data_IF_529802817789
#
_entry.id   IF_529802817789
#
_cell.length_a   1.000
_cell.length_b   1.000
_cell.length_c   1.000
_cell.angle_alpha   90.00
_cell.angle_beta   90.00
_cell.angle_gamma   90.00
#
_symmetry.space_group_name_H-M   'P 1'
#
loop_
_entity.id
_entity.type
_entity.pdbx_description
1 polymer ?
#
# COMPACT_ATOMS: atom_id res chain seq x y z
N UNK A 1 14.91 -34.13 39.96
CA UNK A 1 15.69 -33.14 38.42
C UNK A 1 14.44 -32.68 37.87
N UNK A 2 14.50 -31.03 38.04
CA UNK A 2 13.15 -30.33 37.98
C UNK A 2 13.80 -29.81 36.73
N UNK A 3 13.01 -30.24 35.75
CA UNK A 3 12.71 -29.55 34.07
C UNK A 3 12.05 -27.97 33.76
N UNK A 4 13.17 -27.15 33.76
CA UNK A 4 13.07 -25.85 33.60
C UNK A 4 11.92 -25.66 32.27
N UNK A 5 10.71 -25.41 31.91
CA UNK A 5 10.05 -24.99 31.46
C UNK A 5 10.36 -23.70 30.71
N UNK A 6 11.42 -23.45 29.82
CA UNK A 6 11.41 -22.51 29.03
C UNK A 6 9.47 -21.66 28.58
N UNK A 7 9.47 -20.90 28.94
CA UNK A 7 7.98 -20.15 28.25
C UNK A 7 8.73 -19.31 27.29
N UNK A 8 9.01 -19.62 25.97
CA UNK A 8 9.34 -18.61 24.92
C UNK A 8 8.14 -17.59 24.99
N UNK A 9 8.16 -16.06 25.59
CA UNK A 9 7.41 -15.14 25.19
C UNK A 9 8.25 -14.77 24.05
N UNK A 10 7.73 -15.08 22.73
CA UNK A 10 8.36 -14.33 21.86
C UNK A 10 7.61 -12.69 22.20
N UNK A 11 8.54 -11.33 22.62
CA UNK A 11 8.36 -10.50 22.55
C UNK A 11 8.19 -10.08 21.18
N UNK A 12 6.59 -9.45 20.88
CA UNK A 12 6.82 -8.76 19.67
C UNK A 12 7.12 -7.57 19.84
N UNK A 13 8.55 -7.21 19.66
CA UNK A 13 9.28 -6.07 19.86
C UNK A 13 8.04 -5.57 18.52
N UNK A 14 7.72 -4.38 18.97
CA UNK A 14 6.53 -3.43 17.60
C UNK A 14 7.88 -3.04 17.05
N UNK A 15 8.03 -3.73 15.59
CA UNK A 15 8.59 -3.11 14.53
C UNK A 15 8.59 -1.58 14.81
N UNK A 16 9.66 -0.56 14.74
CA UNK A 16 9.11 0.83 14.25
C UNK A 16 8.05 0.20 13.13
N UNK A 17 6.56 1.34 13.83
CA UNK A 17 6.12 1.85 12.75
C UNK A 17 5.67 2.57 12.26
N UNK A 18 5.89 2.55 10.41
CA UNK A 18 6.27 3.69 9.63
C UNK A 18 4.48 3.43 8.55
N UNK A 19 4.99 4.27 7.76
CA UNK A 19 3.19 4.52 6.99
C UNK A 19 3.59 5.22 5.81
N UNK A 20 2.21 5.59 4.98
CA UNK A 20 1.66 5.78 4.04
C UNK A 20 0.49 6.84 4.12
N UNK A 21 0.24 7.38 3.18
CA UNK A 21 -0.45 8.64 3.02
C UNK A 21 -1.41 8.39 1.96
N UNK A 22 -2.57 8.59 1.89
CA UNK A 22 -3.70 8.44 0.76
C UNK A 22 -4.01 9.75 0.03
N UNK A 23 -4.21 9.47 -1.25
CA UNK A 23 -4.20 10.87 -2.18
C UNK A 23 -5.17 11.25 -2.33
N UNK A 24 -6.64 11.63 -1.39
CA UNK A 24 -7.56 12.02 -1.58
C UNK A 24 -8.60 11.38 -2.66
N UNK A 25 -7.96 10.40 -4.02
CA UNK A 25 -7.99 11.10 -5.52
C UNK A 25 -8.24 9.72 -6.06
N UNK A 26 -9.28 8.80 -5.53
CA UNK A 26 -9.72 7.50 -5.69
C UNK A 26 -8.80 6.42 -5.50
N UNK A 27 -9.24 5.41 -5.99
CA UNK A 27 -8.36 4.09 -6.33
C UNK A 27 -8.73 3.75 -7.65
N UNK A 28 -8.00 3.09 -8.34
CA UNK A 28 -8.02 2.30 -9.73
C UNK A 28 -8.80 0.82 -9.66
N UNK A 29 -9.65 0.57 -10.67
CA UNK A 29 -9.80 -0.85 -10.77
C UNK A 29 -8.70 -1.74 -10.55
N UNK A 30 -9.12 -3.25 -10.02
CA UNK A 30 -7.74 -4.18 -10.04
C UNK A 30 -7.12 -4.61 -10.88
N UNK A 31 -7.56 -4.72 -12.01
CA UNK A 31 -6.99 -4.73 -13.85
C UNK A 31 -6.39 -3.39 -13.92
N UNK A 32 -5.54 -3.09 -13.96
CA UNK A 32 -4.95 -1.79 -14.42
C UNK A 32 -4.11 -1.62 -15.80
N UNK A 33 -4.52 -1.31 -16.86
CA UNK A 33 -4.03 -1.14 -17.88
C UNK A 33 -2.45 -0.43 -18.27
N UNK A 34 -1.46 -0.74 -18.64
CA UNK A 34 -0.26 -0.33 -18.81
C UNK A 34 0.31 0.13 -20.32
N UNK A 35 0.75 1.14 -20.64
CA UNK A 35 1.42 1.15 -21.79
C UNK A 35 2.71 1.71 -21.89
N UNK A 36 3.56 2.04 -22.93
CA UNK A 36 4.10 3.09 -23.41
C UNK A 36 3.85 4.10 -24.50
N UNK A 37 4.34 5.25 -23.98
CA UNK A 37 4.05 6.39 -25.57
C UNK A 37 5.21 6.21 -26.48
N UNK A 38 4.86 6.28 -27.48
CA UNK A 38 6.13 6.56 -28.53
C UNK A 38 6.56 5.36 -28.70
N UNK A 39 8.07 5.66 -29.10
CA UNK A 39 8.66 4.41 -29.54
C UNK A 39 9.40 3.44 -28.99
N UNK A 40 9.04 3.72 -27.29
CA UNK A 40 9.85 3.45 -26.31
C UNK A 40 10.44 1.71 -26.09
N UNK A 41 8.98 0.89 -26.57
CA UNK A 41 9.50 -0.69 -26.74
C UNK A 41 10.86 -0.85 -27.85
N UNK A 42 10.66 0.24 -28.85
CA UNK A 42 12.38 -0.38 -29.91
C UNK A 42 13.22 0.85 -29.89
N UNK A 43 13.10 1.76 -28.73
CA UNK A 43 14.31 2.72 -29.00
C UNK A 43 14.83 2.39 -27.19
N UNK A 44 13.97 2.19 -25.96
CA UNK A 44 14.31 1.59 -24.94
C UNK A 44 13.95 0.04 -24.29
N UNK A 45 13.83 -0.78 -24.99
CA UNK A 45 13.23 -2.02 -24.31
C UNK A 45 13.98 -2.29 -23.06
N UNK A 46 15.40 -2.23 -22.90
CA UNK A 46 15.59 -2.61 -21.55
C UNK A 46 14.99 -2.09 -20.54
N UNK A 47 14.91 -0.43 -20.74
CA UNK A 47 14.02 0.46 -19.69
C UNK A 47 12.81 -0.37 -19.58
N UNK A 48 11.93 -0.32 -20.77
CA UNK A 48 10.54 -1.01 -20.75
C UNK A 48 10.30 -2.49 -19.49
N UNK A 49 11.23 -3.38 -20.06
CA UNK A 49 11.49 -4.24 -19.33
C UNK A 49 11.92 -4.26 -18.04
N UNK A 50 12.62 -2.91 -17.27
CA UNK A 50 12.68 -3.21 -15.79
C UNK A 50 11.57 -2.07 -15.66
N UNK A 51 11.15 -1.42 -16.23
CA UNK A 51 9.60 -0.93 -15.39
C UNK A 51 8.64 -1.78 -15.32
N UNK A 52 8.34 -2.83 -16.18
CA UNK A 52 7.33 -4.22 -15.99
C UNK A 52 7.93 -4.77 -14.71
N UNK A 53 9.30 -4.64 -14.49
CA UNK A 53 9.80 -5.55 -13.34
C UNK A 53 9.44 -5.27 -11.80
N UNK A 54 9.77 -4.05 -12.30
CA UNK A 54 9.48 -3.45 -10.65
C UNK A 54 8.10 -2.99 -10.24
N UNK A 55 7.59 -3.03 -11.09
CA UNK A 55 5.84 -2.73 -10.64
C UNK A 55 5.21 -3.84 -10.22
N UNK A 56 5.92 -5.41 -10.49
CA UNK A 56 4.98 -6.33 -9.50
C UNK A 56 5.25 -6.49 -8.14
N UNK A 57 6.05 -5.58 -7.46
CA UNK A 57 6.42 -5.52 -6.14
C UNK A 57 4.71 -4.91 -5.92
N UNK A 58 4.12 -4.51 -6.68
CA UNK A 58 2.65 -3.98 -6.30
C UNK A 58 1.61 -5.31 -6.18
N UNK A 59 1.80 -5.87 -7.24
CA UNK A 59 0.77 -7.30 -7.26
C UNK A 59 1.35 -8.09 -6.52
N UNK A 60 2.59 -8.11 -5.85
CA UNK A 60 2.97 -9.14 -4.80
C UNK A 60 2.32 -8.57 -3.20
N UNK A 61 2.29 -7.58 -3.46
CA UNK A 61 2.02 -6.26 -2.23
C UNK A 61 0.39 -6.30 -1.86
N UNK A 62 -0.19 -6.44 -3.08
CA UNK A 62 -2.21 -5.80 -3.21
C UNK A 62 -2.52 -7.09 -4.02
N UNK A 63 -3.89 -6.82 -4.43
CA UNK A 63 -4.77 -7.64 -5.24
C UNK A 63 -4.68 -6.82 -6.44
N UNK A 64 -3.63 -6.59 -7.26
CA UNK A 64 -3.08 -5.84 -8.52
C UNK A 64 -3.05 -6.40 -9.19
N UNK A 65 -3.41 -6.62 -10.87
CA UNK A 65 -3.08 -6.62 -12.06
C UNK A 65 -2.59 -5.94 -12.98
N UNK A 66 -1.57 -5.84 -13.29
CA UNK A 66 -1.10 -4.57 -14.79
C UNK A 66 -1.30 -5.50 -15.79
N UNK A 67 -2.01 -5.65 -16.72
CA UNK A 67 -2.22 -5.67 -17.63
C UNK A 67 -1.57 -4.79 -18.60
N UNK A 68 -0.04 -5.23 -19.30
CA UNK A 68 0.58 -4.73 -20.46
C UNK A 68 -0.33 -4.42 -21.50
N UNK A 69 -0.28 -3.63 -22.16
CA UNK A 69 -0.70 -3.47 -23.63
C UNK A 69 0.45 -3.51 -24.68
N UNK A 70 1.49 -3.16 -24.66
CA UNK A 70 2.70 -2.55 -25.57
C UNK A 70 2.74 -0.69 -25.60
N UNK A 71 2.90 -0.85 -26.68
CA UNK A 71 3.05 0.52 -27.25
C UNK A 71 1.03 0.84 -26.97
N UNK A 72 1.01 1.93 -26.46
CA UNK A 72 -0.24 3.04 -25.86
C UNK A 72 -0.93 2.83 -27.48
N UNK A 73 -2.52 2.93 -27.20
CA UNK A 73 -3.04 3.07 -28.68
C UNK A 73 -3.55 4.61 -28.90
N UNK A 74 -3.54 4.40 -30.11
CA UNK A 74 -3.61 5.92 -30.75
C UNK A 74 -5.38 6.94 -30.43
N UNK A 75 -4.65 8.23 -29.91
CA UNK A 75 -5.80 8.76 -29.84
C UNK A 75 -7.06 8.58 -30.88
N UNK A 76 -8.55 8.60 -30.10
CA UNK A 76 -9.83 8.68 -30.56
C UNK A 76 -9.87 9.94 -30.78
N UNK A 77 -10.24 10.95 -31.46
CA UNK A 77 -11.14 12.09 -31.60
C UNK A 77 -12.07 11.79 -31.59
N UNK A 78 -12.21 12.63 -30.07
CA UNK A 78 -14.26 12.35 -29.72
C UNK A 78 -14.90 13.46 -30.85
N UNK A 79 -16.40 13.75 -30.73
CA UNK A 79 -16.95 15.00 -31.33
C UNK A 79 -17.22 16.52 -30.95
N UNK A 80 -16.53 16.49 -29.87
CA UNK A 80 -15.63 17.88 -29.54
C UNK A 80 -14.38 18.06 -29.65
N UNK A 81 -13.70 17.13 -30.58
CA UNK A 81 -12.64 17.19 -31.51
C UNK A 81 -11.52 17.13 -30.59
N UNK A 82 -11.49 17.05 -29.25
CA UNK A 82 -10.51 16.57 -28.42
C UNK A 82 -9.87 15.12 -28.74
N UNK A 83 -8.82 14.96 -28.09
CA UNK A 83 -8.26 13.31 -28.29
C UNK A 83 -9.06 12.37 -27.06
N UNK A 84 -8.72 11.52 -27.05
CA UNK A 84 -9.12 10.72 -26.26
C UNK A 84 -8.42 9.37 -26.02
N UNK A 85 -7.25 9.45 -24.83
CA UNK A 85 -6.40 8.31 -25.52
C UNK A 85 -6.78 7.12 -23.91
N UNK A 86 -7.16 5.60 -24.71
CA UNK A 86 -7.48 4.56 -23.83
C UNK A 86 -6.10 3.87 -22.69
N UNK A 87 -6.78 3.38 -21.36
CA UNK A 87 -5.60 2.80 -20.81
C UNK A 87 -4.99 3.89 -19.44
N UNK A 88 -4.74 3.05 -18.40
CA UNK A 88 -5.06 3.56 -17.28
C UNK A 88 -3.76 3.91 -17.04
N UNK A 89 -2.70 3.60 -17.07
CA UNK A 89 -1.26 3.93 -16.55
C UNK A 89 -0.40 4.48 -18.19
N UNK A 90 -0.20 5.80 -18.81
CA UNK A 90 0.44 5.96 -19.92
C UNK A 90 1.88 6.02 -19.63
N UNK A 91 3.03 5.55 -20.05
CA UNK A 91 4.43 5.84 -19.58
C UNK A 91 5.30 6.50 -20.62
N UNK A 92 5.17 7.52 -20.25
CA UNK A 92 6.60 8.38 -21.23
C UNK A 92 7.61 8.11 -20.33
N UNK A 93 8.66 7.97 -21.28
CA UNK A 93 10.50 7.22 -20.45
C UNK A 93 10.74 8.63 -21.92
N UNK A 94 12.09 9.40 -21.27
CA UNK A 94 12.76 10.18 -21.63
C UNK A 94 13.62 9.26 -22.95
N UNK A 95 14.22 10.20 -23.90
CA UNK A 95 15.00 9.61 -24.50
C UNK A 95 13.94 8.03 -25.78
N UNK A 96 12.63 8.87 -25.80
CA UNK A 96 12.45 8.24 -26.78
C UNK A 96 11.29 9.43 -27.69
N UNK A 97 10.84 9.06 -28.46
CA UNK A 97 9.89 9.78 -30.06
C UNK A 97 8.63 9.66 -29.73
N UNK A 98 8.12 10.54 -30.28
CA UNK A 98 6.76 9.94 -30.39
C UNK A 98 5.86 11.45 -31.55
N UNK A 99 5.62 10.88 -33.08
CA UNK A 99 5.40 11.74 -34.12
C UNK A 99 6.46 12.08 -34.32
N UNK A 100 8.16 11.27 -34.21
CA UNK A 100 9.12 12.28 -35.23
C UNK A 100 10.01 13.88 -34.00
N UNK A 101 8.58 13.78 -32.69
CA UNK A 101 9.45 14.81 -31.52
C UNK A 101 10.01 13.92 -30.60
N UNK A 102 11.64 13.83 -30.45
CA UNK A 102 12.39 13.05 -29.34
C UNK A 102 12.18 14.15 -27.79
N UNK A 103 11.38 15.18 -27.69
CA UNK A 103 11.21 16.12 -26.82
C UNK A 103 10.11 15.68 -26.01
N UNK A 104 9.12 15.00 -26.82
CA UNK A 104 7.83 15.20 -26.46
C UNK A 104 7.53 14.89 -25.13
N UNK A 105 8.25 14.29 -24.24
CA UNK A 105 8.58 13.82 -22.62
C UNK A 105 9.14 15.45 -22.00
N UNK A 106 9.70 16.15 -22.35
CA UNK A 106 10.18 17.17 -21.55
C UNK A 106 9.43 18.11 -22.12
N UNK A 107 8.25 18.35 -22.84
CA UNK A 107 7.12 19.44 -23.31
C UNK A 107 6.62 19.39 -22.40
N UNK A 108 4.62 20.29 -22.65
CA UNK A 108 3.89 20.19 -22.44
C UNK A 108 3.37 18.72 -23.01
N UNK A 109 1.98 18.22 -22.29
CA UNK A 109 1.83 16.97 -22.69
C UNK A 109 1.36 17.27 -23.64
N UNK A 110 1.59 16.12 -24.80
CA UNK A 110 0.64 16.52 -25.99
C UNK A 110 -0.64 15.78 -25.68
N UNK A 111 -1.61 16.67 -27.13
CA UNK A 111 -3.07 15.55 -26.92
C UNK A 111 -3.72 17.08 -26.66
N UNK A 112 -5.01 16.94 -27.99
CA UNK A 112 -6.25 17.90 -28.25
C UNK A 112 -7.32 18.28 -27.05
N UNK A 113 -6.83 19.33 -26.17
CA UNK A 113 -7.98 19.34 -24.64
C UNK A 113 -7.07 18.72 -23.54
N UNK A 114 -6.10 18.59 -23.59
CA UNK A 114 -5.37 17.86 -22.38
C UNK A 114 -5.43 19.40 -21.64
N UNK A 115 -5.80 19.22 -20.34
CA UNK A 115 -5.52 20.66 -19.45
C UNK A 115 -4.27 21.03 -18.67
N UNK A 116 -3.54 19.99 -19.21
CA UNK A 116 -2.13 20.26 -17.85
C UNK A 116 -1.63 21.41 -18.68
N UNK A 117 -1.41 22.50 -18.35
CA UNK A 117 -0.52 23.31 -19.05
C UNK A 117 0.60 23.61 -17.73
N UNK A 118 0.83 22.93 -16.12
CA UNK A 118 1.61 23.07 -15.19
C UNK A 118 2.75 22.11 -15.61
N UNK A 119 3.88 22.95 -16.37
CA UNK A 119 4.71 23.27 -15.55
C UNK A 119 5.81 22.21 -15.50
N UNK A 120 5.81 20.92 -15.23
CA UNK A 120 7.13 19.34 -15.70
C UNK A 120 7.54 19.58 -16.63
N UNK A 121 7.73 20.20 -17.72
CA UNK A 121 8.16 20.76 -18.65
C UNK A 121 10.45 19.85 -18.60
N UNK A 122 10.59 19.31 -17.23
CA UNK A 122 11.61 18.92 -17.03
C UNK A 122 11.92 17.67 -16.75
N UNK A 123 13.01 17.23 -16.77
CA UNK A 123 13.68 15.93 -16.75
C UNK A 123 13.06 15.05 -15.47
N UNK A 124 11.89 15.57 -14.49
CA UNK A 124 12.21 14.68 -13.24
C UNK A 124 10.52 13.58 -13.08
N UNK A 125 10.74 12.53 -12.97
CA UNK A 125 9.35 12.14 -13.23
C UNK A 125 8.30 12.51 -12.33
N UNK A 126 6.97 11.92 -12.83
CA UNK A 126 5.65 12.55 -12.17
C UNK A 126 5.01 11.44 -12.32
N UNK A 127 3.64 11.52 -11.67
CA UNK A 127 2.34 10.74 -12.18
C UNK A 127 1.23 11.30 -11.73
N UNK A 128 -0.14 11.22 -12.29
CA UNK A 128 -1.58 11.67 -11.81
C UNK A 128 -2.14 10.39 -10.67
N UNK A 129 -2.42 11.26 -9.86
CA UNK A 129 -3.62 10.31 -9.39
C UNK A 129 -4.43 9.35 -10.33
N UNK A 130 -5.27 8.51 -9.93
CA UNK A 130 -6.69 7.98 -10.41
C UNK A 130 -7.35 9.04 -10.71
N UNK A 131 -7.94 9.96 -9.70
CA UNK A 131 -9.36 10.30 -10.64
C UNK A 131 -9.11 11.86 -11.06
N UNK A 132 -7.66 12.00 -11.12
CA UNK A 132 -7.34 12.88 -12.58
C UNK A 132 -7.81 12.21 -13.68
N UNK A 133 -7.66 10.84 -13.89
CA UNK A 133 -7.42 10.47 -15.47
C UNK A 133 -8.94 11.02 -15.97
N UNK A 134 -9.73 10.97 -15.65
CA UNK A 134 -11.19 11.33 -16.23
C UNK A 134 -10.88 12.12 -17.41
N UNK A 135 -10.66 13.77 -16.46
CA UNK A 135 -10.25 15.15 -16.56
C UNK A 135 -9.05 15.09 -17.90
N UNK A 136 -8.27 14.36 -17.66
CA UNK A 136 -6.79 14.21 -17.92
C UNK A 136 -6.78 13.05 -19.41
N UNK A 137 -7.77 12.61 -19.75
CA UNK A 137 -8.04 11.61 -20.94
C UNK A 137 -7.70 12.36 -22.35
N UNK A 138 -7.82 13.27 -22.17
CA UNK A 138 -7.21 13.83 -23.82
C UNK A 138 -5.56 14.28 -23.76
N UNK A 139 -4.79 14.02 -22.55
CA UNK A 139 -3.49 13.91 -22.59
C UNK A 139 -2.67 12.89 -23.11
N UNK A 140 -1.28 12.98 -23.90
CA UNK A 140 -1.16 11.39 -24.14
C UNK A 140 -0.50 10.63 -23.24
N UNK A 141 0.13 11.30 -22.16
CA UNK A 141 0.59 10.04 -21.14
C UNK A 141 0.02 10.98 -19.48
N UNK A 142 0.16 10.10 -18.70
CA UNK A 142 0.03 10.57 -17.10
C UNK A 142 0.62 10.03 -16.42
N UNK A 143 1.97 9.73 -16.57
CA UNK A 143 2.84 8.86 -16.26
C UNK A 143 3.72 9.28 -16.70
N UNK A 144 5.32 9.78 -16.31
CA UNK A 144 6.50 10.06 -16.72
C UNK A 144 7.40 9.42 -15.81
N UNK A 145 9.01 8.80 -16.31
CA UNK A 145 9.79 8.17 -15.67
C UNK A 145 11.28 8.46 -15.87
N UNK A 146 11.73 9.29 -15.23
CA UNK A 146 13.21 9.83 -15.35
C UNK A 146 13.68 8.49 -15.58
N UNK A 147 15.18 9.09 -15.58
CA UNK A 147 16.38 7.84 -15.47
C UNK A 147 17.27 7.60 -14.72
N UNK A 148 16.95 8.66 -13.73
CA UNK A 148 17.26 8.55 -12.13
C UNK A 148 17.88 7.80 -11.44
N UNK A 149 19.53 7.56 -10.94
CA UNK A 149 20.08 8.87 -10.92
C UNK A 149 21.40 8.53 -12.43
N UNK A 150 21.50 10.25 -12.19
CA UNK A 150 22.89 10.40 -13.54
C UNK A 150 23.97 9.49 -14.10
N UNK A 151 23.66 8.53 -13.71
CA UNK A 151 24.64 7.78 -14.23
C UNK A 151 24.75 5.65 -14.77
N UNK A 152 23.73 5.02 -14.39
CA UNK A 152 23.94 3.65 -14.99
C UNK A 152 22.29 2.97 -15.13
N UNK A 153 21.95 3.28 -13.20
CA UNK A 153 20.77 2.30 -13.19
C UNK A 153 19.92 3.47 -12.55
N UNK A 154 18.26 3.67 -13.18
CA UNK A 154 17.48 3.36 -12.50
C UNK A 154 16.83 2.98 -11.08
N UNK A 155 16.20 4.24 -10.21
CA UNK A 155 16.27 3.80 -9.05
C UNK A 155 14.75 3.13 -9.04
N UNK A 156 14.81 1.41 -8.45
CA UNK A 156 13.58 1.09 -8.17
C UNK A 156 12.53 1.63 -7.49
N UNK A 157 12.71 2.38 -6.60
CA UNK A 157 11.82 2.84 -5.40
C UNK A 157 11.29 4.45 -6.22
N UNK A 158 11.70 5.00 -7.28
CA UNK A 158 11.70 5.92 -7.87
C UNK A 158 10.35 5.59 -9.45
N UNK A 159 10.44 4.20 -9.95
CA UNK A 159 9.70 3.86 -10.65
C UNK A 159 8.31 3.12 -9.74
N UNK A 160 8.32 3.00 -8.33
CA UNK A 160 7.49 2.51 -7.19
C UNK A 160 6.85 3.46 -6.83
N UNK A 161 7.33 4.66 -6.73
CA UNK A 161 6.98 6.23 -5.92
C UNK A 161 6.00 6.33 -7.59
N UNK A 162 6.27 6.63 -8.41
CA UNK A 162 5.28 7.27 -9.68
C UNK A 162 4.04 6.53 -9.69
N UNK A 163 4.23 5.13 -9.82
CA UNK A 163 3.33 4.18 -9.66
C UNK A 163 2.36 4.12 -8.68
N UNK A 164 2.98 4.43 -6.80
CA UNK A 164 2.10 4.37 -5.91
C UNK A 164 1.15 6.13 -6.24
N UNK A 165 1.71 6.75 -6.75
CA UNK A 165 0.63 7.48 -7.34
C UNK A 165 -0.38 7.43 -7.97
N UNK A 166 -0.20 7.03 -9.06
CA UNK A 166 -0.99 6.13 -10.13
C UNK A 166 -1.82 5.25 -9.41
N UNK A 167 -1.92 4.29 -8.33
CA UNK A 167 -2.48 3.97 -7.58
C UNK A 167 -3.33 4.76 -6.67
N UNK A 168 -2.69 5.84 -6.40
CA UNK A 168 -3.52 6.64 -5.40
C UNK A 168 -3.00 6.96 -3.91
N UNK A 169 -1.54 6.53 -4.08
CA UNK A 169 -0.96 6.80 -2.61
C UNK A 169 -0.35 8.22 -2.64
N UNK A 170 -0.21 8.95 -1.60
CA UNK A 170 0.29 10.41 -1.64
C UNK A 170 1.90 10.81 -1.03
N UNK A 171 2.49 11.36 -1.13
CA UNK A 171 3.53 12.12 -0.63
C UNK A 171 3.91 11.68 0.91
N UNK A 172 4.99 11.07 1.53
CA UNK A 172 4.72 10.85 3.29
C UNK A 172 5.43 11.90 3.45
N UNK A 173 5.71 12.78 2.99
CA UNK A 173 7.13 14.14 3.95
C UNK A 173 5.98 15.16 3.68
N UNK A 174 4.45 15.25 2.60
CA UNK A 174 3.43 16.12 3.05
C UNK A 174 2.69 15.80 4.57
N UNK A 175 2.99 15.06 5.33
CA UNK A 175 2.30 14.61 5.95
C UNK A 175 2.81 15.47 7.73
N UNK A 176 1.20 16.10 8.19
CA UNK A 176 1.36 17.16 9.51
C UNK A 176 2.48 15.91 10.82
N UNK A 177 2.13 14.84 10.68
CA UNK A 177 3.01 14.07 11.35
C UNK A 177 4.35 13.83 11.01
N UNK A 178 4.93 13.83 9.96
CA UNK A 178 6.15 13.90 9.78
C UNK A 178 7.65 14.71 10.32
N UNK A 179 8.19 13.73 10.76
CA UNK A 179 9.40 14.55 11.78
C UNK A 179 10.73 14.58 11.04
N UNK A 180 10.69 14.39 9.41
CA UNK A 180 12.17 14.55 8.98
C UNK A 180 11.66 15.52 8.47
N UNK A 181 10.78 16.23 8.06
CA UNK A 181 10.82 17.54 6.97
C UNK A 181 9.84 18.16 7.92
N UNK A 182 10.07 19.55 7.34
CA UNK A 182 9.46 20.62 8.33
C UNK A 182 8.06 21.37 7.23
N UNK A 183 6.98 20.35 8.33
CA UNK A 183 5.71 21.07 7.94
C UNK A 183 5.31 22.64 7.73
N UNK A 184 6.31 23.53 8.02
CA UNK A 184 6.02 24.74 7.53
C UNK A 184 6.63 25.36 6.03
N UNK A 185 7.34 24.56 5.24
CA UNK A 185 7.77 24.69 4.01
C UNK A 185 6.93 24.49 3.02
N UNK A 186 6.62 23.04 3.04
CA UNK A 186 5.50 22.89 1.60
C UNK A 186 4.50 23.77 1.92
N UNK A 187 3.23 24.18 0.86
CA UNK A 187 1.98 24.38 0.65
C UNK A 187 1.20 23.56 0.50
N UNK A 188 1.68 22.16 0.07
CA UNK A 188 0.29 20.78 -0.04
C UNK A 188 0.30 20.26 1.19
N UNK A 189 0.55 20.44 2.16
CA UNK A 189 0.07 19.55 3.76
C UNK A 189 -0.72 19.22 3.86
N UNK A 190 -1.19 18.22 4.32
CA UNK A 190 -2.61 17.21 4.29
C UNK A 190 -2.30 16.63 6.02
N UNK A 191 -3.71 16.51 6.53
CA UNK A 191 -3.70 16.63 7.84
C UNK A 191 -5.01 15.15 7.92
N UNK A 192 -5.02 14.89 6.97
CA UNK A 192 -6.39 13.53 5.90
C UNK A 192 -5.30 12.87 5.57
N UNK A 193 -6.07 11.27 5.61
CA UNK A 193 -5.70 10.22 4.58
C UNK A 193 -4.61 9.09 4.85
N UNK A 194 -4.06 9.35 6.08
CA UNK A 194 -3.51 8.76 6.94
C UNK A 194 -3.83 7.56 7.06
N UNK A 195 -3.20 6.37 6.06
CA UNK A 195 -3.24 4.82 5.49
C UNK A 195 -2.41 4.00 7.06
N UNK A 196 -1.22 4.77 7.36
CA UNK A 196 -0.54 3.84 8.47
C UNK A 196 0.35 4.74 8.97
N UNK A 197 1.09 4.66 10.00
CA UNK A 197 2.22 5.28 11.03
C UNK A 197 2.79 6.41 9.67
N UNK A 198 4.05 7.24 10.18
CA UNK A 198 5.00 7.95 9.44
C UNK A 198 6.16 7.11 8.81
N UNK A 199 6.27 6.76 7.53
CA UNK A 199 7.74 6.36 7.38
C UNK A 199 8.63 6.85 6.27
N UNK A 200 10.12 6.88 7.08
CA UNK A 200 11.22 7.38 6.26
C UNK A 200 11.51 6.53 5.45
N UNK A 201 11.19 5.14 4.76
CA UNK A 201 11.87 4.39 4.21
C UNK A 201 10.39 4.37 2.53
N UNK A 202 9.52 4.75 3.48
CA UNK A 202 8.48 4.83 2.07
C UNK A 202 9.16 5.29 0.85
N UNK A 203 8.56 4.57 -0.45
CA UNK A 203 8.83 5.08 -1.37
C UNK A 203 7.99 6.48 -1.94
N UNK A 204 7.02 6.63 -1.30
CA UNK A 204 6.40 8.22 -1.00
C UNK A 204 7.20 9.09 -0.42
N UNK A 205 8.50 8.81 -0.34
CA UNK A 205 9.27 9.77 0.61
C UNK A 205 10.33 10.47 -0.57
N UNK A 206 10.29 11.90 -0.64
CA UNK A 206 11.56 12.11 -0.99
C UNK A 206 12.45 12.09 -0.15
N UNK A 207 13.79 11.98 -0.83
CA UNK A 207 15.37 12.67 0.35
C UNK A 207 14.90 14.17 0.32
N UNK A 208 15.07 14.96 1.14
CA UNK A 208 15.49 16.12 1.60
C UNK A 208 16.57 16.53 2.63
N UNK A 209 17.47 17.25 2.31
CA UNK A 209 18.48 17.69 3.52
C UNK A 209 17.65 19.00 4.01
N UNK A 210 17.59 18.79 5.49
CA UNK A 210 17.00 19.43 6.50
C UNK A 210 17.90 20.91 6.46
N UNK A 211 17.22 21.71 6.87
CA UNK A 211 17.82 23.49 6.93
C UNK A 211 18.98 22.90 8.51
N UNK A 212 20.10 23.66 7.96
CA UNK A 212 21.39 22.77 8.76
C UNK A 212 22.28 22.00 8.06
N UNK A 213 21.54 21.36 7.28
CA UNK A 213 22.60 20.23 6.39
C UNK A 213 22.95 18.93 7.22
N UNK A 214 21.68 18.39 8.61
CA UNK A 214 21.67 17.20 8.86
C UNK A 214 20.63 16.48 8.11
N UNK A 215 21.10 15.45 7.60
CA UNK A 215 19.81 14.59 7.04
C UNK A 215 19.20 13.42 7.80
N UNK A 216 18.00 13.52 7.28
CA UNK A 216 17.42 12.39 7.95
C UNK A 216 17.60 11.21 8.00
N UNK A 217 18.51 10.91 7.59
CA UNK A 217 19.22 9.37 6.61
C UNK A 217 17.98 8.43 5.60
N UNK A 218 17.55 9.69 5.10
CA UNK A 218 15.60 9.31 4.08
C UNK A 218 16.63 9.17 2.92
N UNK A 219 16.13 7.58 2.39
CA UNK A 219 16.46 7.34 0.67
C UNK A 219 15.19 7.43 0.32
N UNK A 220 14.13 6.98 0.70
CA UNK A 220 13.37 6.92 0.52
C UNK A 220 12.87 6.66 -1.46
N UNK A 221 12.52 7.59 -2.21
CA UNK A 221 12.28 7.59 -3.44
C UNK A 221 13.55 7.00 -4.46
N UNK A 222 14.99 7.58 -3.65
CA UNK A 222 16.08 7.56 -4.34
C UNK A 222 16.31 6.29 -4.01
N UNK A 223 16.30 4.94 -3.44
CA UNK A 223 16.55 4.06 -3.30
C UNK A 223 16.02 2.75 -4.20
N UNK A 224 17.24 1.29 -3.58
CA UNK A 224 16.44 0.22 -4.49
C UNK A 224 15.97 -0.88 -3.42
N UNK A 225 15.20 -0.50 -2.40
CA UNK A 225 14.87 -1.63 -0.77
C UNK A 225 13.42 -1.96 -1.50
N UNK A 226 12.81 -1.16 -2.45
CA UNK A 226 11.68 -2.04 -2.78
C UNK A 226 10.36 -1.01 -1.80
N UNK A 227 9.29 -1.59 -2.02
CA UNK A 227 8.13 -1.37 -1.21
C UNK A 227 8.46 -1.65 0.06
N UNK A 228 8.26 -0.74 1.04
CA UNK A 228 8.16 -0.48 2.15
C UNK A 228 6.95 -1.68 3.17
N UNK A 229 7.04 -2.13 4.13
CA UNK A 229 6.07 -2.75 5.06
C UNK A 229 4.76 -2.11 4.68
N UNK A 230 5.08 -0.93 4.64
CA UNK A 230 3.57 -0.19 4.98
C UNK A 230 3.55 0.86 3.62
N UNK A 231 4.31 0.87 2.81
CA UNK A 231 3.71 0.78 1.35
C UNK A 231 2.88 0.04 1.15
N UNK A 232 3.64 -1.65 1.36
CA UNK A 232 2.64 -2.85 1.06
C UNK A 232 1.53 -3.13 1.74
N UNK A 233 1.07 -2.54 3.12
CA UNK A 233 -0.20 -2.45 3.99
C UNK A 233 -1.29 -1.72 3.25
N UNK A 234 -0.62 -0.29 2.92
CA UNK A 234 -1.47 0.55 2.49
C UNK A 234 -1.67 0.32 1.09
N UNK A 235 -0.99 -0.34 -0.15
CA UNK A 235 -1.43 -1.02 -1.33
C UNK A 235 -2.28 -2.05 -0.81
N UNK A 236 -2.19 -2.97 0.16
CA UNK A 236 -3.56 -4.09 0.59
C UNK A 236 -4.98 -3.40 0.58
N UNK A 237 -4.41 -2.22 1.42
CA UNK A 237 -6.06 -1.24 1.72
C UNK A 237 -6.66 -0.71 0.69
N UNK A 238 -5.44 -0.32 -0.17
CA UNK A 238 -6.30 0.24 -1.10
C UNK A 238 -7.31 -0.68 -2.26
N UNK A 239 -6.19 -2.30 -2.06
CA UNK A 239 -6.93 -3.12 -3.46
C UNK A 239 -6.65 -4.56 -2.61
N UNK A 240 -7.68 -4.42 -1.60
CA UNK A 240 -7.99 -5.85 -1.03
C UNK A 240 -8.48 -7.06 -1.92
N UNK A 241 -8.20 -8.51 -1.41
CA UNK A 241 -9.31 -9.13 -2.11
C UNK A 241 -10.58 -9.31 -2.25
N UNK A 242 -10.97 -9.74 -3.29
CA UNK A 242 -12.42 -9.29 -3.97
C UNK A 242 -13.15 -10.47 -2.65
N UNK A 243 -12.78 -10.85 -1.77
CA UNK A 243 -13.52 -11.86 -0.61
C UNK A 243 -13.04 -10.68 0.68
N UNK A 244 -13.54 -9.67 1.14
CA UNK A 244 -13.76 -8.91 2.24
C UNK A 244 -13.27 -10.00 3.60
N UNK A 245 -12.50 -10.21 3.79
CA UNK A 245 -12.50 -11.24 4.74
C UNK A 245 -11.79 -10.17 5.86
N UNK A 246 -12.82 -10.10 7.10
CA UNK A 246 -11.91 -9.25 8.56
C UNK A 246 -10.60 -9.98 8.65
N UNK A 247 -9.64 -9.45 9.01
CA UNK A 247 -8.42 -10.72 9.85
C UNK A 247 -8.16 -10.62 11.06
N UNK A 248 -7.82 -10.55 11.98
CA UNK A 248 -7.33 -10.48 13.34
C UNK A 248 -5.91 -11.61 13.63
N UNK A 249 -5.05 -10.82 14.42
CA UNK A 249 -3.96 -11.54 14.90
C UNK A 249 -4.63 -11.97 16.62
N UNK A 250 -3.94 -13.07 17.11
CA UNK A 250 -4.24 -13.56 18.66
C UNK A 250 -4.67 -15.06 18.62
N UNK A 251 -4.82 -15.78 20.04
CA UNK A 251 -5.35 -17.22 20.06
C UNK A 251 -6.48 -16.85 20.24
N UNK A 252 -7.03 -18.42 19.37
CA UNK A 252 -8.44 -18.42 19.90
C UNK A 252 -8.73 -19.70 20.69
N UNK A 253 -7.39 -20.17 21.14
CA UNK A 253 -7.99 -21.29 22.12
C UNK A 253 -7.10 -20.88 23.24
N UNK A 254 -8.06 -20.65 24.44
CA UNK A 254 -8.11 -19.60 25.78
C UNK A 254 -8.31 -21.01 27.30
N UNK A 255 -7.66 -20.69 28.02
CA UNK A 255 -8.22 -20.94 29.45
C UNK A 255 -9.34 -20.09 29.84
N UNK A 256 -10.72 -20.61 31.34
CA UNK A 256 -11.48 -20.37 31.23
C UNK A 256 -11.01 -18.81 32.54
N UNK A 257 -9.75 -18.45 32.89
CA UNK A 257 -9.17 -17.62 33.60
C UNK A 257 -8.52 -16.69 32.64
N UNK A 258 -8.28 -16.96 31.29
CA UNK A 258 -7.31 -16.02 30.41
C UNK A 258 -7.90 -14.64 29.55
N UNK A 259 -7.60 -13.75 29.66
CA UNK A 259 -8.22 -13.09 28.43
C UNK A 259 -7.92 -13.79 27.09
N UNK A 260 -8.74 -13.57 26.21
CA UNK A 260 -9.12 -13.69 25.04
C UNK A 260 -8.44 -12.52 24.24
N UNK A 261 -7.31 -11.98 23.78
CA UNK A 261 -6.64 -10.72 23.37
C UNK A 261 -6.54 -10.80 21.73
N UNK A 262 -7.42 -10.44 21.19
CA UNK A 262 -7.14 -10.10 19.68
C UNK A 262 -7.22 -9.03 19.28
N UNK A 263 -6.55 -8.63 17.85
CA UNK A 263 -5.99 -7.29 17.23
C UNK A 263 -6.64 -7.69 15.67
N UNK A 264 -7.24 -6.61 15.29
CA UNK A 264 -7.61 -6.52 14.04
C UNK A 264 -6.08 -6.64 13.51
N UNK A 265 -5.97 -7.41 12.26
CA UNK A 265 -4.57 -7.36 11.37
C UNK A 265 -4.26 -5.80 11.25
N UNK A 266 -5.09 -5.19 10.33
CA UNK A 266 -4.46 -4.12 9.96
C UNK A 266 -4.09 -3.11 11.39
N UNK A 267 -4.76 -3.14 12.26
CA UNK A 267 -3.97 -2.59 13.30
C UNK A 267 -2.63 -3.16 14.00
N UNK A 268 -2.80 -4.18 13.97
CA UNK A 268 -1.70 -4.95 14.05
C UNK A 268 0.10 -4.69 13.31
N UNK A 269 -0.34 -4.34 12.05
CA UNK A 269 0.61 -4.43 10.52
C UNK A 269 0.60 -2.60 11.17
N UNK A 270 0.31 -1.93 11.68
CA UNK A 270 0.34 0.00 12.03
C UNK A 270 -0.74 0.59 11.36
N UNK A 271 -1.72 0.07 10.67
CA UNK A 271 -2.93 1.22 10.23
C UNK A 271 -3.64 1.25 10.87
N UNK A 272 -3.46 1.76 12.51
CA UNK A 272 -4.00 2.18 13.64
C UNK A 272 -4.57 3.72 13.71
N UNK A 273 -5.73 4.24 12.22
CA UNK A 273 -5.87 5.18 12.01
C UNK A 273 -7.70 5.11 11.96
N UNK A 274 -8.32 6.01 12.71
CA UNK A 274 -9.38 5.81 12.33
C UNK A 274 -10.24 6.00 11.07
N UNK A 275 -9.29 6.77 9.94
CA UNK A 275 -10.00 6.93 8.74
C UNK A 275 -9.69 5.59 8.09
N UNK A 276 -8.70 4.53 8.31
CA UNK A 276 -8.82 3.15 7.23
C UNK A 276 -9.41 2.52 7.66
N UNK A 277 -10.09 2.39 9.04
CA UNK A 277 -11.10 1.33 9.39
C UNK A 277 -12.23 1.82 10.45
N UNK A 278 -13.49 1.37 10.55
CA UNK A 278 -14.61 2.30 11.17
C UNK A 278 -15.46 0.77 11.56
N UNK A 279 -15.94 1.47 12.18
CA UNK A 279 -17.56 0.16 12.56
C UNK A 279 -17.22 -1.11 13.22
N UNK A 280 -15.83 -1.06 13.67
CA UNK A 280 -15.34 -2.75 14.46
C UNK A 280 -16.70 -3.18 15.47
N UNK A 281 -17.21 -4.25 15.11
CA UNK A 281 -17.66 -5.17 15.65
C UNK A 281 -17.42 -6.28 15.51
N UNK A 282 -17.54 -6.43 17.17
CA UNK A 282 -16.93 -8.15 17.81
C UNK A 282 -18.38 -8.66 18.46
N UNK A 283 -18.36 -9.69 17.85
CA UNK A 283 -19.09 -10.79 18.66
C UNK A 283 -18.86 -12.27 18.91
N UNK A 284 -19.44 -12.71 19.94
CA UNK A 284 -19.35 -14.04 20.66
C UNK A 284 -20.47 -14.78 21.48
N UNK A 285 -20.87 -15.58 20.42
CA UNK A 285 -21.86 -16.25 20.98
C UNK A 285 -23.07 -15.53 20.54
N UNK A 286 -23.09 -14.11 19.42
CA UNK A 286 -24.11 -13.51 19.32
C UNK A 286 -24.48 -12.53 19.84
N UNK A 287 -23.60 -12.09 21.08
CA UNK A 287 -23.66 -10.94 21.27
C UNK A 287 -22.29 -9.93 21.38
N UNK A 288 -22.46 -8.82 21.43
CA UNK A 288 -21.42 -7.59 20.85
C UNK A 288 -20.65 -7.50 21.91
N UNK A 289 -19.90 -8.02 21.89
CA UNK A 289 -18.48 -7.68 23.25
C UNK A 289 -17.46 -6.51 23.17
N UNK A 290 -17.07 -5.99 22.14
CA UNK A 290 -16.02 -4.60 21.54
C UNK A 290 -16.68 -4.22 20.53
N UNK A 291 -16.42 -3.39 20.74
CA UNK A 291 -16.59 -2.16 18.98
C UNK A 291 -15.37 -1.68 18.61
N UNK A 292 -14.33 -1.72 19.06
CA UNK A 292 -12.88 -1.38 18.59
C UNK A 292 -12.15 -2.02 17.73
N UNK A 293 -10.87 -1.66 17.36
CA UNK A 293 -10.17 -2.98 16.82
C UNK A 293 -9.97 -4.08 17.91
N UNK A 294 -9.85 -3.83 18.77
CA UNK A 294 -9.57 -4.73 19.64
C UNK A 294 -10.37 -5.66 20.65
N UNK A 295 -10.43 -7.07 20.97
CA UNK A 295 -11.37 -7.45 22.13
C UNK A 295 -10.09 -7.91 22.91
N UNK A 296 -10.57 -7.80 23.95
CA UNK A 296 -9.79 -8.26 25.34
C UNK A 296 -10.82 -8.67 26.49
N UNK A 297 -11.70 -9.75 26.88
CA UNK A 297 -12.12 -10.43 27.63
C UNK A 297 -12.22 -11.73 28.84
N UNK A 298 -11.96 -11.91 29.86
CA UNK A 298 -12.11 -13.37 29.87
C UNK A 298 -13.43 -14.10 30.14
N UNK A 299 -13.21 -15.26 29.87
CA UNK A 299 -14.30 -15.91 29.60
C UNK A 299 -14.23 -17.35 30.66
N UNK A 300 -15.15 -17.05 31.46
CA UNK A 300 -14.74 -18.15 32.83
C UNK A 300 -15.75 -19.19 32.71
N UNK A 301 -16.27 -19.52 31.90
CA UNK A 301 -16.96 -20.92 31.53
C UNK A 301 -16.49 -21.99 30.29
N UNK A 302 -15.94 -22.80 30.44
CA UNK A 302 -15.53 -23.75 29.18
C UNK A 302 -16.44 -23.70 28.01
N UNK A 303 -16.21 -24.01 26.49
CA UNK A 303 -17.16 -24.11 25.40
C UNK A 303 -16.65 -23.63 24.28
N UNK A 304 -16.94 -24.01 23.09
CA UNK A 304 -17.12 -23.33 21.95
C UNK A 304 -17.84 -22.19 21.89
N UNK A 305 -17.33 -21.09 21.75
CA UNK A 305 -18.05 -19.92 21.17
C UNK A 305 -17.92 -19.32 19.79
N UNK A 306 -18.91 -19.21 19.02
CA UNK A 306 -19.00 -18.50 17.58
C UNK A 306 -18.52 -16.93 17.83
N UNK A 307 -17.34 -16.63 17.35
CA UNK A 307 -16.96 -15.53 17.22
C UNK A 307 -17.22 -15.10 15.97
N UNK A 308 -17.40 -13.35 15.37
CA UNK A 308 -17.74 -13.24 14.59
C UNK A 308 -17.16 -11.64 14.58
N UNK A 309 -16.39 -10.95 13.60
CA UNK A 309 -15.70 -9.55 13.74
C UNK A 309 -16.39 -9.20 11.82
N UNK A 310 -16.84 -7.99 12.30
CA UNK A 310 -17.01 -7.39 11.05
C UNK A 310 -16.53 -5.47 11.31
N UNK A 311 -15.58 -4.99 10.30
CA UNK A 311 -15.46 -3.42 10.10
C UNK A 311 -16.01 -3.15 8.29
N UNK A 312 -15.47 -1.55 9.21
CA UNK A 312 -15.46 -1.06 7.11
C UNK A 312 -14.00 -0.36 7.17
N UNK A 313 -14.09 -0.40 6.17
CA UNK A 313 -13.12 0.50 5.56
C UNK A 313 -13.39 2.07 5.07
N UNK A 314 -12.24 2.62 4.98
CA UNK A 314 -12.57 4.07 4.30
C UNK A 314 -13.15 4.41 2.92
N UNK A 315 -13.12 3.06 2.21
CA UNK A 315 -14.09 3.34 1.08
C UNK A 315 -15.14 2.57 1.64
N UNK A 316 -16.01 2.38 2.57
CA UNK A 316 -17.02 1.80 3.08
C UNK A 316 -17.26 0.43 2.59
N UNK A 317 -16.37 -0.30 2.25
CA UNK A 317 -16.19 -1.92 1.88
C UNK A 317 -16.53 -2.77 3.14
N UNK A 318 -17.35 -3.69 3.29
CA UNK A 318 -17.83 -4.45 4.52
C UNK A 318 -16.39 -5.67 4.71
N UNK A 319 -16.13 -5.69 5.63
CA UNK A 319 -15.38 -6.70 5.80
C UNK A 319 -15.94 -7.52 7.32
N UNK A 320 -15.94 -9.13 6.95
CA UNK A 320 -16.57 -10.04 8.02
C UNK A 320 -15.70 -11.06 8.06
N UNK A 321 -15.60 -11.82 8.87
CA UNK A 321 -15.28 -13.23 9.54
C UNK A 321 -16.17 -13.84 10.58
N UNK A 322 -16.16 -15.37 10.32
CA UNK A 322 -16.75 -15.86 11.66
C UNK A 322 -15.64 -17.52 11.93
N UNK A 323 -15.76 -17.68 13.28
CA UNK A 323 -15.15 -18.57 13.07
C UNK A 323 -15.12 -19.29 14.70
N UNK A 324 -14.77 -19.76 15.66
CA UNK A 324 -15.02 -20.83 17.10
C UNK A 324 -14.06 -20.18 17.63
N UNK A 325 -13.46 -19.20 18.98
CA UNK A 325 -13.34 -19.45 20.41
C UNK A 325 -13.42 -21.05 20.67
N UNK A 326 -12.03 -21.20 20.96
CA UNK A 326 -12.50 -22.92 22.53
C UNK A 326 -11.65 -22.13 23.60
N UNK A 327 -12.54 -22.06 25.00
CA UNK A 327 -12.42 -21.77 26.43
C UNK A 327 -12.59 -23.71 27.04
N UNK A 328 -11.27 -23.70 27.60
CA UNK A 328 -10.83 -24.84 28.02
C UNK A 328 -10.75 -24.52 29.79
N UNK A 329 -10.75 -25.90 30.74
CA UNK A 329 -10.62 -25.53 32.31
C UNK A 329 -8.96 -25.72 31.60
N UNK A 330 -8.37 -25.27 32.84
CA UNK A 330 -6.98 -24.91 32.98
C UNK A 330 -6.56 -26.94 32.39
N UNK A 331 -6.66 -27.76 33.57
CA UNK A 331 -6.16 -28.79 32.94
C UNK A 331 -6.56 -29.52 31.67
N UNK A 332 -7.39 -29.20 30.85
CA UNK A 332 -7.40 -30.03 29.94
C UNK A 332 -7.02 -29.08 28.72
N UNK A 333 -6.89 -27.96 28.75
CA UNK A 333 -6.08 -26.84 28.17
C UNK A 333 -4.29 -27.33 27.99
N UNK A 334 -4.01 -28.20 29.23
CA UNK A 334 -2.70 -28.23 29.10
C UNK A 334 -2.75 -29.28 28.81
N UNK A 335 -3.48 -30.32 28.50
CA UNK A 335 -3.34 -31.67 27.98
C UNK A 335 -3.37 -31.63 26.49
N UNK A 336 -4.26 -30.65 26.08
CA UNK A 336 -4.59 -30.20 24.24
C UNK A 336 -3.11 -29.23 23.91
N UNK A 337 -2.45 -28.38 24.98
CA UNK A 337 -1.15 -27.91 24.30
C UNK A 337 -0.15 -28.75 24.38
N UNK A 338 -0.19 -29.44 25.11
CA UNK A 338 1.31 -30.73 25.62
C UNK A 338 1.26 -31.87 24.33
N UNK A 339 -0.12 -32.54 23.52
CA UNK A 339 -0.12 -33.34 22.70
C UNK A 339 0.92 -32.73 21.62
N UNK A 340 0.35 -31.53 21.01
CA UNK A 340 1.35 -31.27 20.22
C UNK A 340 2.67 -31.34 19.85
N UNK A 341 3.32 -30.66 21.05
CA UNK A 341 4.44 -30.73 21.57
C UNK A 341 5.28 -31.92 21.95
N UNK A 342 4.86 -33.03 22.45
CA UNK A 342 4.75 -34.31 22.46
C UNK A 342 4.77 -35.46 21.18
N UNK A 343 4.38 -34.78 20.57
CA UNK A 343 4.25 -35.33 18.46
C UNK A 343 5.29 -34.78 17.99
N UNK A 344 5.98 -33.94 18.36
CA UNK A 344 7.03 -33.12 17.28
C UNK A 344 8.20 -33.39 18.12
N UNK A 345 8.52 -34.06 19.81
CA UNK A 345 9.42 -34.79 19.84
C UNK A 345 9.69 -35.47 19.54
N UNK A 346 11.41 -35.49 19.01
CA UNK A 346 11.60 -37.05 18.40
C UNK A 346 11.38 -38.14 18.52
N UNK A 347 11.26 -39.21 18.34
CA UNK A 347 10.86 -40.37 18.13
C UNK A 347 12.53 -40.83 18.99
N UNK A 348 12.04 -41.12 19.88
CA UNK A 348 13.60 -41.66 20.84
C UNK A 348 13.75 -42.86 20.09
#
# INVERSE_FOLDING_TARGET
MALLTFVFVISIHSMPVNGALYWNAGVRAKEISVCFVGDALTSRPNRVQQVLNFIKEYEYAANIKFKYLGTCPVAKVQSNGNDYFDGDIRVALPSTTYNGNPNFALGQIPGKGCPKTDGNTGWGSWSNPPNDLPNKRACLYNLKLGDDPWNSTPYLNHTLHEFGHALGLSHEHERKDATCYNPKQDPRWTDQGYMTAYDTQSVMHYAFSLAGGATCDIIGNYGFTGLSASDKLAAHILYPEDNHVAEYVGTTVVRTTDKLNLQSTWKARGANMDFVAKNFVWKLAGSVVSTTPDLSITLNNPGDYPLELTYKDFLDRSYSYTKKVRVFVSETYNHQIAAPIAAKAPLL
#
